data_IF_614812652534
#
_entry.id   IF_614812652534
#
_cell.length_a   1.000
_cell.length_b   1.000
_cell.length_c   1.000
_cell.angle_alpha   90.00
_cell.angle_beta   90.00
_cell.angle_gamma   90.00
#
_symmetry.space_group_name_H-M   'P 1'
#
loop_
_entity.id
_entity.type
_entity.pdbx_description
1 polymer ?
#
# COMPACT_ATOMS: atom_id res chain seq x y z
N UNK A 1 -42.78 6.24 -21.88
CA UNK A 1 -41.45 5.44 -22.59
C UNK A 1 -41.31 4.64 -20.94
N UNK A 2 -40.88 3.70 -20.70
CA UNK A 2 -40.87 2.74 -19.75
C UNK A 2 -38.89 3.45 -19.85
N UNK A 3 -38.74 3.77 -19.11
CA UNK A 3 -37.00 3.87 -18.07
C UNK A 3 -36.39 2.45 -17.76
N UNK A 4 -35.27 2.47 -18.47
CA UNK A 4 -34.70 1.21 -18.62
C UNK A 4 -33.32 1.00 -18.01
N UNK A 5 -32.71 2.70 -18.35
CA UNK A 5 -31.41 2.67 -17.44
C UNK A 5 -31.98 4.00 -16.06
N UNK A 6 -30.58 4.19 -15.34
CA UNK A 6 -30.94 4.74 -13.99
C UNK A 6 -32.10 4.09 -12.91
N UNK A 7 -32.45 3.34 -12.84
CA UNK A 7 -33.41 2.99 -12.13
C UNK A 7 -33.01 3.14 -10.39
N UNK A 8 -31.70 2.84 -10.14
CA UNK A 8 -31.17 3.11 -8.52
C UNK A 8 -29.68 4.05 -8.65
N UNK A 9 -29.61 5.16 -9.38
CA UNK A 9 -28.78 6.27 -9.31
C UNK A 9 -29.58 7.57 -8.82
N UNK A 10 -29.50 7.66 -7.56
CA UNK A 10 -30.18 8.61 -6.74
C UNK A 10 -29.53 10.45 -7.48
N UNK A 11 -28.19 10.33 -7.69
CA UNK A 11 -26.89 11.45 -8.00
C UNK A 11 -26.29 11.22 -8.46
N UNK A 12 -25.70 12.03 -10.07
CA UNK A 12 -24.23 11.67 -9.97
C UNK A 12 -24.10 13.67 -9.96
N UNK A 13 -22.86 13.32 -8.99
CA UNK A 13 -22.01 14.82 -8.99
C UNK A 13 -20.69 14.28 -9.70
N UNK A 14 -19.81 15.68 -10.16
CA UNK A 14 -18.41 15.91 -10.85
C UNK A 14 -17.34 15.64 -10.22
N UNK A 15 -16.73 14.86 -10.21
CA UNK A 15 -15.26 15.18 -9.73
C UNK A 15 -14.50 16.18 -10.14
N UNK A 16 -13.54 16.69 -8.98
CA UNK A 16 -12.46 18.05 -9.76
C UNK A 16 -11.73 17.62 -10.91
N UNK A 17 -11.60 17.81 -11.92
CA UNK A 17 -10.43 16.87 -12.69
C UNK A 17 -9.47 16.83 -12.18
N UNK A 18 -8.46 15.97 -12.75
CA UNK A 18 -7.12 15.48 -11.79
C UNK A 18 -6.20 16.97 -12.40
N UNK A 19 -6.18 17.13 -13.64
CA UNK A 19 -5.24 18.41 -13.53
C UNK A 19 -5.22 19.50 -13.16
N UNK A 20 -6.54 19.73 -12.64
CA UNK A 20 -7.29 20.90 -11.52
C UNK A 20 -6.26 20.81 -9.95
N UNK A 21 -6.62 19.78 -9.84
CA UNK A 21 -6.04 19.15 -8.29
C UNK A 21 -4.34 19.12 -7.83
N UNK A 22 -4.13 19.12 -9.22
CA UNK A 22 -2.92 19.36 -9.83
C UNK A 22 -2.00 20.58 -9.84
N UNK A 23 -2.86 21.32 -10.21
CA UNK A 23 -2.87 22.72 -10.39
C UNK A 23 -2.89 23.28 -9.11
N UNK A 24 -3.70 22.99 -8.05
CA UNK A 24 -4.44 23.31 -6.35
C UNK A 24 -3.10 22.87 -5.58
N UNK A 25 -2.37 22.03 -5.85
CA UNK A 25 -1.64 20.93 -4.75
C UNK A 25 -0.57 20.46 -6.30
N UNK A 26 0.66 21.48 -6.41
CA UNK A 26 1.42 20.88 -7.67
C UNK A 26 2.60 20.02 -6.44
N UNK A 27 3.03 19.34 -7.51
CA UNK A 27 4.86 18.41 -6.74
C UNK A 27 5.51 19.81 -6.67
N UNK A 28 6.39 19.94 -5.80
CA UNK A 28 7.81 20.39 -6.04
C UNK A 28 8.63 19.50 -5.84
N UNK A 29 10.14 19.87 -6.01
CA UNK A 29 11.17 19.57 -6.26
C UNK A 29 11.49 18.71 -5.10
N UNK A 30 11.79 18.61 -3.80
CA UNK A 30 11.48 18.21 -2.88
C UNK A 30 10.64 16.70 -2.77
N UNK A 31 9.74 17.27 -3.06
CA UNK A 31 8.87 16.05 -2.71
C UNK A 31 8.85 14.31 -3.88
N UNK A 32 9.19 15.68 -5.70
CA UNK A 32 9.56 14.79 -6.62
C UNK A 32 11.03 14.00 -6.38
N UNK A 33 11.56 14.78 -5.96
CA UNK A 33 13.04 13.82 -5.40
C UNK A 33 12.67 12.45 -4.54
N UNK A 34 12.15 12.96 -3.43
CA UNK A 34 12.12 11.60 -2.75
C UNK A 34 10.79 10.69 -3.25
N UNK A 35 10.03 11.00 -3.96
CA UNK A 35 9.24 9.58 -4.66
C UNK A 35 10.20 8.90 -5.56
N UNK A 36 10.74 9.89 -6.58
CA UNK A 36 11.86 9.58 -7.37
C UNK A 36 13.04 8.51 -6.96
N UNK A 37 13.65 8.88 -5.62
CA UNK A 37 14.64 8.12 -5.25
C UNK A 37 14.22 6.76 -4.46
N UNK A 38 12.96 6.82 -3.88
CA UNK A 38 12.59 5.90 -3.54
C UNK A 38 11.62 4.34 -4.31
N UNK A 39 11.64 4.72 -5.27
CA UNK A 39 11.25 4.19 -6.47
C UNK A 39 12.44 3.37 -6.88
N UNK A 40 13.12 4.14 -7.47
CA UNK A 40 14.71 3.81 -7.86
C UNK A 40 15.31 2.59 -6.48
N UNK A 41 15.25 3.16 -5.65
CA UNK A 41 15.70 2.25 -4.57
C UNK A 41 14.95 0.78 -4.57
N UNK A 42 13.60 0.91 -4.22
CA UNK A 42 12.88 -0.72 -4.25
C UNK A 42 12.78 -1.20 -5.50
N UNK A 43 13.21 -0.16 -6.73
CA UNK A 43 13.60 -1.23 -7.84
C UNK A 43 14.66 -2.09 -7.63
N UNK A 44 15.66 -1.37 -7.11
CA UNK A 44 17.17 -1.70 -7.13
C UNK A 44 16.99 -3.70 -5.83
N UNK A 45 16.07 -2.57 -4.61
CA UNK A 45 16.11 -3.82 -4.13
C UNK A 45 15.39 -5.01 -4.71
N UNK A 46 14.41 -4.91 -5.51
CA UNK A 46 13.54 -5.87 -6.29
C UNK A 46 14.61 -6.83 -7.47
N UNK A 47 15.52 -6.29 -7.96
CA UNK A 47 16.47 -6.69 -8.90
C UNK A 47 17.83 -7.48 -8.00
N UNK A 48 17.55 -7.52 -6.79
CA UNK A 48 18.75 -7.73 -5.79
C UNK A 48 20.21 -6.91 -6.29
N UNK A 49 19.94 -6.03 -6.74
CA UNK A 49 21.19 -4.97 -6.54
C UNK A 49 21.40 -4.14 -5.44
N UNK A 50 20.51 -3.95 -4.52
CA UNK A 50 20.67 -3.50 -3.44
C UNK A 50 20.39 -4.33 -2.48
N UNK A 51 21.27 -4.32 -1.16
CA UNK A 51 20.89 -5.88 -0.73
C UNK A 51 20.01 -5.34 1.07
N UNK A 52 19.18 -3.84 0.87
CA UNK A 52 18.65 -3.54 1.88
C UNK A 52 17.39 -4.41 2.12
N UNK A 53 16.87 -4.15 3.08
CA UNK A 53 15.08 -4.58 3.16
C UNK A 53 14.19 -3.39 2.89
N UNK A 54 13.24 -3.63 2.09
CA UNK A 54 11.90 -2.74 1.90
C UNK A 54 11.29 -3.30 3.00
N UNK A 55 10.53 -1.81 3.85
CA UNK A 55 9.90 -1.68 4.99
C UNK A 55 8.73 -0.87 4.70
N UNK A 56 7.58 -1.62 4.34
CA UNK A 56 6.51 -0.53 4.05
C UNK A 56 5.56 -0.96 5.87
N UNK A 57 5.43 0.53 6.44
CA UNK A 57 5.35 0.48 7.79
C UNK A 57 4.49 2.05 8.42
N UNK A 58 3.28 1.73 8.89
CA UNK A 58 2.27 2.77 9.26
C UNK A 58 0.66 2.23 9.56
N UNK A 59 0.28 2.91 9.51
CA UNK A 59 -1.26 2.77 9.92
C UNK A 59 -2.14 1.79 9.17
N UNK A 60 -3.02 1.19 9.53
CA UNK A 60 -3.97 0.51 8.59
C UNK A 60 -4.46 1.35 7.69
N UNK A 61 -5.23 2.43 8.30
CA UNK A 61 -5.62 3.18 7.18
C UNK A 61 -5.79 5.04 8.13
N UNK A 62 -5.50 6.16 6.98
CA UNK A 62 -5.46 7.06 7.48
C UNK A 62 -6.63 7.37 7.44
N UNK A 63 -6.99 8.17 8.97
CA UNK A 63 -8.82 8.59 8.67
C UNK A 63 -8.29 10.33 9.67
N UNK A 64 -7.17 10.31 10.01
CA UNK A 64 -7.17 11.62 10.65
C UNK A 64 -5.26 12.27 10.03
N UNK A 65 -5.31 13.25 9.05
CA UNK A 65 -4.20 13.82 8.58
C UNK A 65 -3.16 14.23 9.84
N UNK A 66 -3.53 14.66 10.83
CA UNK A 66 -2.80 15.57 11.68
C UNK A 66 -1.81 14.36 12.39
N UNK A 67 -2.58 13.41 13.26
CA UNK A 67 -1.81 11.93 13.22
C UNK A 67 -1.35 10.82 13.08
N UNK A 68 -1.64 11.33 11.27
CA UNK A 68 -0.74 10.56 10.17
C UNK A 68 0.29 11.63 9.82
N UNK A 69 0.65 12.70 10.06
CA UNK A 69 1.94 13.44 10.33
C UNK A 69 2.42 13.28 11.61
N UNK A 70 1.98 13.28 12.76
CA UNK A 70 2.63 12.69 13.75
C UNK A 70 3.71 11.14 13.77
N UNK A 71 2.66 10.56 13.65
CA UNK A 71 3.47 8.99 13.32
C UNK A 71 4.74 9.37 12.08
N UNK A 72 4.36 9.65 10.82
CA UNK A 72 5.68 10.17 9.95
C UNK A 72 7.08 10.65 10.78
N UNK A 73 6.15 12.03 11.51
CA UNK A 73 7.49 13.24 12.18
C UNK A 73 8.29 11.86 13.44
N UNK A 74 7.60 10.85 13.73
CA UNK A 74 8.17 9.85 14.66
C UNK A 74 9.03 8.78 13.94
N UNK A 75 8.20 8.52 12.82
CA UNK A 75 9.04 7.49 11.69
C UNK A 75 10.04 7.74 11.31
N UNK A 76 9.99 9.16 10.63
CA UNK A 76 11.42 9.44 10.42
C UNK A 76 12.99 9.47 11.16
N UNK A 77 13.03 10.02 12.17
CA UNK A 77 14.40 9.33 12.65
C UNK A 77 14.16 8.07 12.58
N UNK A 78 13.98 7.07 12.55
CA UNK A 78 14.11 5.47 12.73
C UNK A 78 14.64 4.87 11.09
N UNK A 79 13.79 5.61 9.71
CA UNK A 79 14.08 5.40 8.82
C UNK A 79 15.37 6.72 8.26
N UNK A 80 15.94 7.64 9.04
CA UNK A 80 17.64 7.96 8.74
C UNK A 80 18.61 7.01 9.43
N UNK A 81 17.75 6.47 10.86
CA UNK A 81 18.76 5.84 11.66
C UNK A 81 19.43 4.42 11.23
N UNK A 82 18.15 3.81 10.30
CA UNK A 82 18.92 2.49 10.13
C UNK A 82 18.83 2.62 7.98
N UNK A 83 18.83 3.50 7.55
CA UNK A 83 18.97 3.88 6.54
C UNK A 83 19.98 3.05 5.01
N UNK A 84 20.99 2.73 5.85
CA UNK A 84 22.08 2.07 5.75
C UNK A 84 21.33 0.02 5.51
N UNK A 85 20.86 -0.39 6.08
CA UNK A 85 20.30 -1.49 6.24
C UNK A 85 18.85 -1.60 5.22
N UNK A 86 17.82 -0.83 5.34
CA UNK A 86 16.13 -0.47 5.53
C UNK A 86 16.43 0.61 4.34
N UNK A 87 15.01 0.34 3.01
CA UNK A 87 14.59 1.19 2.84
C UNK A 87 12.95 1.53 3.56
N UNK A 88 12.65 2.54 4.53
CA UNK A 88 11.22 2.76 5.08
C UNK A 88 10.60 3.18 3.80
N UNK A 89 9.40 3.27 4.01
CA UNK A 89 8.48 3.87 3.42
C UNK A 89 7.51 3.60 4.17
N UNK A 90 6.40 5.13 4.39
CA UNK A 90 4.78 5.10 5.19
C UNK A 90 4.19 4.43 4.30
N UNK A 91 3.30 3.19 5.40
CA UNK A 91 2.02 3.19 4.63
C UNK A 91 1.22 4.29 4.55
N UNK A 92 0.40 5.25 3.56
CA UNK A 92 -0.46 6.04 3.68
C UNK A 92 -1.73 5.57 3.01
N UNK A 93 -2.52 4.56 3.40
CA UNK A 93 -3.79 3.96 3.51
C UNK A 93 -5.22 4.94 3.12
N UNK A 94 -5.60 5.50 1.88
CA UNK A 94 -6.82 6.22 1.49
C UNK A 94 -7.92 5.62 1.65
N UNK A 95 -7.87 4.24 0.81
CA UNK A 95 -8.67 3.48 0.13
C UNK A 95 -8.75 2.15 1.37
N UNK A 96 -10.51 1.48 1.83
CA UNK A 96 -10.35 0.54 2.42
C UNK A 96 -11.53 -0.63 1.54
N UNK A 97 -11.16 -1.69 1.15
CA UNK A 97 -11.86 -2.45 0.61
C UNK A 97 -12.77 -3.56 2.09
N UNK A 98 -14.23 -3.53 1.67
CA UNK A 98 -14.93 -3.34 2.59
C UNK A 98 -16.29 -4.75 2.02
N UNK A 99 -15.66 -6.09 2.93
CA UNK A 99 -16.60 -7.06 2.14
C UNK A 99 -18.05 -6.75 1.99
N UNK A 100 -18.73 -5.64 3.00
CA UNK A 100 -19.93 -5.60 3.69
C UNK A 100 -20.27 -4.23 3.36
N UNK A 101 -20.45 -3.38 5.29
CA UNK A 101 -20.59 -2.40 4.82
C UNK A 101 -18.85 -1.50 5.84
N UNK A 102 -19.45 -0.56 6.07
CA UNK A 102 -18.40 0.08 6.50
C UNK A 102 -17.91 1.55 5.64
N UNK A 103 -16.88 2.24 6.64
CA UNK A 103 -16.15 3.76 6.50
C UNK A 103 -15.03 2.98 5.33
N UNK A 104 -15.15 3.73 4.03
CA UNK A 104 -14.52 3.28 2.63
C UNK A 104 -12.94 3.67 2.78
N UNK A 105 -12.83 4.86 3.38
CA UNK A 105 -11.42 5.27 3.53
C UNK A 105 -11.36 7.15 3.47
N UNK A 106 -10.69 7.57 3.78
CA UNK A 106 -10.19 8.92 3.42
C UNK A 106 -11.19 9.52 2.65
N UNK A 107 -10.54 8.89 1.22
CA UNK A 107 -10.78 9.75 -0.14
C UNK A 107 -11.91 9.43 0.00
N UNK A 108 -13.06 8.48 0.45
CA UNK A 108 -14.42 8.57 -0.23
C UNK A 108 -15.16 9.40 0.78
N UNK A 109 -14.74 9.28 1.99
CA UNK A 109 -15.47 9.97 3.39
C UNK A 109 -14.97 10.54 4.65
N UNK A 110 -13.91 11.82 3.67
CA UNK A 110 -13.41 12.30 4.85
C UNK A 110 -13.74 12.98 6.19
N UNK A 111 -14.66 13.37 6.27
CA UNK A 111 -15.56 13.28 7.50
C UNK A 111 -15.75 12.84 8.45
N UNK A 112 -15.77 11.58 8.19
CA UNK A 112 -16.68 10.11 8.99
C UNK A 112 -17.88 10.25 8.86
N UNK A 113 -18.55 11.04 8.66
CA UNK A 113 -19.84 10.82 8.86
C UNK A 113 -21.05 11.01 7.46
N UNK A 114 -20.83 10.14 6.73
CA UNK A 114 -21.44 9.43 5.12
C UNK A 114 -21.79 10.49 4.53
N UNK A 115 -21.55 12.20 4.45
CA UNK A 115 -21.30 12.70 3.67
C UNK A 115 -20.80 12.49 2.22
N UNK A 116 -19.91 11.82 2.13
CA UNK A 116 -19.27 10.61 0.49
C UNK A 116 -18.58 12.18 0.15
N UNK A 117 -17.90 13.17 0.70
CA UNK A 117 -17.03 14.47 0.08
C UNK A 117 -15.70 14.05 -0.86
N UNK A 118 -15.70 13.09 -1.41
CA UNK A 118 -14.97 12.65 -2.53
C UNK A 118 -13.92 13.73 -2.54
N UNK A 119 -14.35 14.89 -3.43
CA UNK A 119 -13.68 16.04 -3.67
C UNK A 119 -12.83 16.38 -2.81
N UNK A 120 -13.49 16.74 -1.39
CA UNK A 120 -12.37 17.06 0.10
C UNK A 120 -11.25 15.94 0.16
N UNK A 121 -12.22 14.72 -0.05
CA UNK A 121 -11.27 13.44 0.19
C UNK A 121 -9.90 13.63 -0.72
N UNK A 122 -10.00 13.86 -2.07
CA UNK A 122 -8.94 13.69 -2.43
C UNK A 122 -8.05 14.80 -2.66
N UNK A 123 -8.60 16.05 -1.91
CA UNK A 123 -7.67 17.38 -1.48
C UNK A 123 -6.72 17.01 -0.58
N UNK A 124 -7.37 16.38 0.39
CA UNK A 124 -6.69 15.85 1.73
C UNK A 124 -5.31 14.68 1.35
N UNK A 125 -5.96 13.52 0.48
CA UNK A 125 -4.99 13.02 0.57
C UNK A 125 -3.57 13.25 -0.32
N UNK A 126 -4.08 14.12 -1.42
CA UNK A 126 -2.79 14.78 -2.54
C UNK A 126 -1.97 15.87 -1.35
N UNK A 127 -2.77 16.64 -0.59
CA UNK A 127 -1.92 17.72 0.64
C UNK A 127 -0.99 17.01 1.70
N UNK A 128 -1.70 15.78 2.53
CA UNK A 128 -0.75 14.99 2.87
C UNK A 128 0.59 14.34 2.21
N UNK A 129 0.46 13.77 1.19
CA UNK A 129 1.32 13.11 0.55
C UNK A 129 2.62 14.47 -0.04
N UNK A 130 1.83 15.58 -0.43
CA UNK A 130 2.78 16.45 -0.43
C UNK A 130 3.97 16.64 0.38
N UNK A 131 2.68 16.86 1.73
CA UNK A 131 3.98 17.48 3.03
C UNK A 131 4.81 16.01 3.51
N UNK A 132 4.45 15.05 3.37
CA UNK A 132 5.41 13.79 3.98
C UNK A 132 6.53 13.60 2.82
N UNK A 133 6.21 13.90 1.14
CA UNK A 133 7.04 14.11 0.30
C UNK A 133 8.83 15.43 0.52
N UNK A 134 7.78 16.25 1.23
CA UNK A 134 8.50 17.72 1.15
C UNK A 134 9.72 17.26 2.88
N UNK A 135 9.10 16.77 3.57
CA UNK A 135 9.89 16.16 4.82
C UNK A 135 10.52 15.06 4.35
N UNK A 136 10.74 14.42 3.06
CA UNK A 136 11.29 13.09 2.51
C UNK A 136 11.14 11.71 3.40
N UNK A 137 9.70 11.53 3.37
CA UNK A 137 9.17 10.34 3.61
C UNK A 137 8.37 10.23 2.13
N UNK A 138 8.99 9.05 2.16
CA UNK A 138 8.38 8.33 0.42
C UNK A 138 6.93 7.54 1.44
N UNK A 139 6.03 7.49 0.50
CA UNK A 139 4.53 7.16 0.56
C UNK A 139 4.50 5.68 0.03
N UNK A 140 3.51 4.72 0.72
CA UNK A 140 3.09 3.45 0.05
C UNK A 140 1.89 3.49 0.72
N UNK A 141 0.74 3.39 -1.12
CA UNK A 141 -0.59 2.93 -0.23
C UNK A 141 -1.03 1.56 -0.89
N UNK A 142 -2.44 1.42 -0.99
CA UNK A 142 -3.21 0.20 -1.63
C UNK A 142 -3.96 1.12 -2.66
N UNK A 143 -4.17 0.87 -4.14
CA UNK A 143 -5.15 1.37 -4.90
C UNK A 143 -6.56 0.63 -5.05
N UNK A 144 -7.64 1.34 -4.82
CA UNK A 144 -8.67 0.11 -4.95
C UNK A 144 -9.80 0.74 -6.07
N UNK A 145 -9.90 2.26 -6.03
CA UNK A 145 -10.37 2.91 -7.01
C UNK A 145 -9.31 3.13 -8.38
N UNK A 146 -9.78 2.67 -9.64
CA UNK A 146 -9.16 2.68 -10.93
C UNK A 146 -9.00 4.48 -11.16
N UNK A 147 -9.78 5.09 -11.01
CA UNK A 147 -9.61 6.41 -11.02
C UNK A 147 -8.70 7.71 -9.89
N UNK A 148 -8.73 6.80 -9.37
CA UNK A 148 -8.02 7.57 -8.27
C UNK A 148 -6.35 7.82 -8.20
N UNK A 149 -5.92 6.83 -8.76
CA UNK A 149 -4.34 7.23 -9.59
C UNK A 149 -4.00 8.01 -10.31
N UNK A 150 -5.15 8.99 -11.22
CA UNK A 150 -5.08 9.66 -11.64
C UNK A 150 -4.80 11.36 -10.80
N UNK A 151 -4.87 11.54 -10.03
CA UNK A 151 -4.50 12.13 -8.80
C UNK A 151 -3.95 12.27 -7.74
N UNK A 152 -3.29 11.10 -7.30
CA UNK A 152 -2.12 10.61 -6.23
C UNK A 152 -0.84 9.95 -6.46
N UNK A 153 -0.82 9.33 -8.00
CA UNK A 153 0.31 8.26 -7.99
C UNK A 153 1.49 8.80 -8.65
N UNK A 154 1.46 10.18 -8.87
CA UNK A 154 2.90 11.10 -8.51
C UNK A 154 3.86 11.11 -7.66
N UNK A 155 2.92 11.26 -5.96
CA UNK A 155 3.45 11.20 -5.08
C UNK A 155 3.56 9.83 -4.46
N UNK A 156 3.46 8.61 -5.07
CA UNK A 156 3.48 7.35 -4.21
C UNK A 156 4.59 6.74 -5.16
N UNK A 157 5.55 5.88 -3.88
CA UNK A 157 6.81 5.39 -3.99
C UNK A 157 6.55 3.84 -4.28
N UNK A 158 5.29 3.44 -3.84
CA UNK A 158 4.95 1.81 -3.68
C UNK A 158 3.59 1.74 -3.77
N UNK A 159 2.99 1.06 -4.46
CA UNK A 159 1.40 0.47 -4.12
C UNK A 159 1.21 -0.92 -4.32
N UNK A 160 0.11 -1.56 -3.32
CA UNK A 160 -0.47 -2.89 -3.22
C UNK A 160 -1.35 -2.88 -3.84
N UNK A 161 -1.68 -3.45 -4.75
CA UNK A 161 -2.77 -4.79 -5.19
C UNK A 161 -3.56 -5.45 -4.49
N UNK A 162 -4.25 -5.37 -3.75
CA UNK A 162 -4.75 -5.92 -2.39
C UNK A 162 -5.71 -7.74 -2.31
N UNK A 163 -5.97 -8.43 -1.85
CA UNK A 163 -6.33 -9.70 -2.31
C UNK A 163 -7.52 -10.14 -2.86
N UNK A 164 -8.38 -8.97 -2.38
CA UNK A 164 -9.83 -9.02 -3.60
C UNK A 164 -9.77 -8.76 -4.48
N UNK A 165 -8.48 -7.62 -5.28
CA UNK A 165 -8.53 -7.09 -6.22
C UNK A 165 -7.25 -7.38 -7.16
N UNK A 166 -6.49 -8.18 -6.37
CA UNK A 166 -5.25 -9.20 -7.33
C UNK A 166 -6.32 -9.83 -8.58
N UNK A 167 -7.56 -10.74 -8.52
CA UNK A 167 -7.92 -11.48 -9.21
C UNK A 167 -8.28 -10.14 -10.55
N UNK A 168 -8.54 -9.20 -10.54
CA UNK A 168 -9.65 -8.34 -11.10
C UNK A 168 -8.85 -7.96 -12.29
N UNK A 169 -9.28 -8.20 -13.70
CA UNK A 169 -8.87 -7.58 -14.74
C UNK A 169 -8.52 -6.16 -15.10
N UNK A 170 -9.55 -5.21 -14.17
CA UNK A 170 -9.75 -3.82 -14.12
C UNK A 170 -8.21 -2.97 -13.09
N UNK A 171 -8.03 -4.14 -12.26
CA UNK A 171 -6.73 -3.53 -11.22
C UNK A 171 -5.49 -4.06 -12.10
N UNK A 172 -5.58 -5.43 -12.80
CA UNK A 172 -4.23 -5.83 -13.40
C UNK A 172 -3.88 -4.65 -14.66
N UNK A 173 -5.12 -4.11 -15.12
CA UNK A 173 -4.40 -2.98 -16.65
C UNK A 173 -4.40 -1.59 -15.86
N UNK A 174 -5.20 -1.43 -14.90
CA UNK A 174 -4.70 -0.23 -13.90
C UNK A 174 -3.18 -0.35 -13.80
N UNK A 175 -2.70 -1.60 -12.99
CA UNK A 175 -1.52 -1.72 -12.33
C UNK A 175 0.00 -1.55 -13.54
N UNK A 176 -1.07 -2.09 -15.14
CA UNK A 176 0.17 -1.92 -16.03
C UNK A 176 0.77 -0.07 -16.41
N UNK A 177 0.04 0.56 -16.02
CA UNK A 177 0.18 1.86 -16.36
C UNK A 177 0.68 2.69 -15.25
N UNK A 178 0.93 1.95 -14.47
CA UNK A 178 1.70 2.64 -12.58
C UNK A 178 2.81 3.00 -12.68
N UNK A 179 3.64 4.17 -12.34
CA UNK A 179 4.81 4.35 -12.61
C UNK A 179 5.84 3.87 -11.27
N UNK A 180 5.47 3.43 -10.38
CA UNK A 180 5.62 2.84 -9.43
C UNK A 180 5.93 1.05 -8.85
N UNK A 181 6.54 0.60 -8.33
CA UNK A 181 7.11 -1.24 -8.22
C UNK A 181 5.31 -1.16 -7.48
N UNK A 182 4.69 -2.03 -7.65
CA UNK A 182 3.62 -2.47 -7.32
C UNK A 182 3.68 -4.19 -6.67
N UNK A 183 3.47 -4.28 -5.15
CA UNK A 183 3.25 -5.35 -4.39
C UNK A 183 1.35 -6.00 -4.87
N UNK A 184 1.49 -7.43 -5.53
CA UNK A 184 0.20 -8.29 -5.78
C UNK A 184 0.10 -9.04 -4.34
N UNK A 185 -1.00 -9.04 -3.83
CA UNK A 185 -1.13 -9.58 -2.23
C UNK A 185 -1.85 -11.21 -2.75
N UNK A 186 -0.89 -12.10 -2.03
CA UNK A 186 -1.78 -13.77 -2.67
C UNK A 186 -3.25 -13.25 -2.06
N UNK A 187 -4.03 -14.46 -2.99
CA UNK A 187 -5.87 -14.73 -2.60
C UNK A 187 -5.71 -15.05 -1.71
N UNK A 188 -7.49 -14.54 -1.23
CA UNK A 188 -7.71 -14.56 0.16
C UNK A 188 -7.81 -16.15 0.35
N UNK A 189 -7.53 -17.14 -0.12
CA UNK A 189 -7.33 -18.27 0.21
C UNK A 189 -5.74 -19.10 0.35
N UNK A 190 -4.90 -17.98 0.23
CA UNK A 190 -3.76 -18.09 0.45
C UNK A 190 -2.64 -18.60 -0.81
N UNK A 191 -3.20 -18.72 -1.56
CA UNK A 191 -2.65 -19.40 -2.66
C UNK A 191 -1.89 -17.95 -3.90
N UNK A 192 -0.86 -18.41 -4.34
CA UNK A 192 0.19 -17.48 -4.91
C UNK A 192 0.08 -17.61 -6.33
N UNK A 193 -0.62 -18.12 -7.10
CA UNK A 193 -0.94 -18.37 -8.61
C UNK A 193 -1.73 -16.95 -9.08
N UNK A 194 -2.84 -16.36 -7.85
CA UNK A 194 -3.91 -15.48 -8.77
C UNK A 194 -2.82 -14.23 -8.69
N UNK A 195 -1.45 -13.79 -7.82
CA UNK A 195 -0.71 -12.34 -7.84
C UNK A 195 0.37 -12.88 -8.45
N UNK A 196 1.00 -14.11 -9.44
CA UNK A 196 1.58 -14.72 -10.56
C UNK A 196 0.72 -14.32 -11.69
N UNK A 197 -0.27 -14.29 -11.93
CA UNK A 197 -0.92 -14.24 -13.29
C UNK A 197 -1.82 -12.81 -13.27
N UNK A 198 -1.40 -11.71 -12.13
CA UNK A 198 -2.03 -10.85 -12.11
C UNK A 198 -0.24 -9.37 -12.43
N UNK A 199 0.82 -10.10 -11.63
CA UNK A 199 1.98 -9.86 -12.72
C UNK A 199 2.77 -9.89 -13.95
N UNK A 200 2.25 -11.10 -14.02
CA UNK A 200 2.26 -11.66 -16.08
C UNK A 200 1.20 -10.60 -16.59
N UNK A 201 0.29 -10.28 -16.40
CA UNK A 201 -1.05 -10.04 -16.78
C UNK A 201 -0.17 -7.92 -16.58
N UNK A 202 0.15 -7.56 -15.67
CA UNK A 202 0.20 -6.01 -15.44
C UNK A 202 1.44 -5.75 -16.25
N UNK A 203 2.78 -6.89 -16.12
CA UNK A 203 3.75 -6.43 -17.10
C UNK A 203 3.72 -6.48 -18.76
N UNK A 204 2.62 -7.11 -19.33
CA UNK A 204 2.04 -6.26 -20.51
C UNK A 204 1.65 -4.94 -21.08
N UNK A 205 1.65 -4.80 -21.96
CA UNK A 205 0.68 -3.27 -22.81
C UNK A 205 -1.15 -4.14 -22.73
N UNK A 206 -1.68 -2.98 -21.98
CA UNK A 206 -3.23 -2.88 -21.92
C UNK A 206 -3.75 -1.84 -22.57
N UNK A 207 -4.97 -1.89 -23.09
CA UNK A 207 -6.01 -0.60 -23.50
C UNK A 207 -7.38 -0.86 -22.67
N UNK A 208 -7.95 -0.19 -22.28
CA UNK A 208 -8.86 0.33 -21.32
C UNK A 208 -9.70 1.33 -21.05
N UNK A 209 -10.49 1.90 -20.54
CA UNK A 209 -11.47 2.78 -19.84
C UNK A 209 -11.16 3.48 -18.76
N UNK A 210 -10.54 5.11 -19.13
CA UNK A 210 -10.11 5.41 -18.08
C UNK A 210 -10.35 6.93 -17.82
N UNK A 211 -9.90 7.52 -17.53
CA UNK A 211 -9.92 9.18 -16.94
C UNK A 211 -8.57 9.97 -17.27
N UNK A 212 -8.71 10.97 -18.86
CA UNK A 212 -7.81 11.78 -18.42
C UNK A 212 -7.59 13.09 -17.53
N UNK A 213 -6.58 14.23 -17.83
CA UNK A 213 -6.10 15.03 -17.04
C UNK A 213 -7.54 16.15 -16.92
N UNK A 214 -8.08 16.06 -17.63
CA UNK A 214 -9.47 17.01 -17.88
C UNK A 214 -10.49 16.42 -17.22
N UNK A 215 -10.16 15.13 -16.84
CA UNK A 215 -11.68 14.41 -16.34
C UNK A 215 -12.08 13.59 -16.95
N UNK A 216 -12.35 14.01 -18.64
CA UNK A 216 -13.25 13.12 -19.57
C UNK A 216 -12.80 11.78 -19.59
N UNK A 217 -13.75 10.72 -19.50
CA UNK A 217 -13.79 9.63 -20.47
C UNK A 217 -12.82 9.24 -21.63
N UNK A 218 -11.86 8.33 -21.29
CA UNK A 218 -10.56 8.29 -22.49
C UNK A 218 -10.18 6.72 -22.32
N UNK A 219 -10.11 6.52 -23.34
CA UNK A 219 -8.95 5.27 -23.42
C UNK A 219 -7.82 5.15 -23.25
N UNK A 220 -7.04 4.56 -22.16
CA UNK A 220 -5.80 4.60 -21.66
C UNK A 220 -5.17 3.59 -22.22
N UNK A 221 -3.87 3.62 -22.69
CA UNK A 221 -2.59 3.03 -23.34
C UNK A 221 -1.51 2.80 -22.47
N UNK A 222 -1.01 1.54 -22.28
CA UNK A 222 0.35 1.44 -21.14
C UNK A 222 1.16 0.23 -21.66
N UNK A 223 2.53 0.24 -21.63
CA UNK A 223 3.42 -0.17 -21.54
C UNK A 223 3.27 -1.68 -21.43
N UNK A 224 2.64 -1.51 -20.01
CA UNK A 224 3.19 -2.28 -19.03
C UNK A 224 4.27 -2.03 -17.94
N UNK A 225 3.83 -2.49 -17.00
CA UNK A 225 5.06 -2.14 -15.52
C UNK A 225 5.40 -3.45 -15.12
N UNK A 226 7.15 -3.73 -15.41
CA UNK A 226 7.72 -4.84 -15.28
C UNK A 226 8.05 -4.98 -13.68
N UNK A 227 7.43 -3.79 -12.90
CA UNK A 227 8.58 -3.93 -11.56
C UNK A 227 7.06 -4.29 -10.69
N UNK A 228 6.58 -5.84 -10.58
CA UNK A 228 5.61 -6.07 -9.99
C UNK A 228 6.30 -7.14 -9.03
N UNK A 229 5.98 -7.55 -7.71
CA UNK A 229 6.50 -8.63 -6.85
C UNK A 229 5.08 -8.88 -6.41
N UNK A 230 5.38 -10.62 -5.72
CA UNK A 230 4.45 -10.94 -4.76
C UNK A 230 4.43 -10.76 -3.20
N UNK A 231 3.40 -10.23 -2.44
CA UNK A 231 3.01 -10.33 -1.09
C UNK A 231 2.38 -11.27 -0.09
N UNK A 232 3.37 -12.11 0.15
CA UNK A 232 2.68 -13.29 1.33
C UNK A 232 1.42 -12.55 2.47
N UNK A 233 0.24 -12.77 2.30
CA UNK A 233 -0.12 -12.28 3.68
C UNK A 233 -0.94 -12.57 4.56
N UNK A 234 -0.52 -14.34 4.09
CA UNK A 234 -1.67 -15.46 4.71
C UNK A 234 -2.60 -15.71 3.95
N UNK A 235 -3.70 -16.56 4.43
CA UNK A 235 -4.85 -16.78 3.98
C UNK A 235 -5.85 -17.80 4.68
N UNK A 236 -7.03 -17.94 4.23
CA UNK A 236 -7.69 -18.96 5.00
C UNK A 236 -7.26 -20.45 5.45
N UNK A 237 -5.79 -20.51 4.71
CA UNK A 237 -5.39 -22.17 5.34
C UNK A 237 -4.70 -21.66 6.03
N UNK A 238 -4.45 -20.59 6.60
CA UNK A 238 -3.16 -20.23 7.29
C UNK A 238 -2.45 -19.08 7.05
N UNK A 239 -1.19 -18.90 8.19
CA UNK A 239 -0.56 -18.31 7.57
C UNK A 239 0.85 -18.58 6.32
N UNK A 240 1.79 -17.73 5.80
CA UNK A 240 2.29 -18.22 4.33
C UNK A 240 3.68 -17.82 4.54
N UNK A 241 3.91 -17.83 5.63
CA UNK A 241 5.12 -16.73 5.77
C UNK A 241 6.57 -17.60 6.31
N UNK A 242 6.52 -19.04 6.89
CA UNK A 242 7.65 -19.93 6.79
C UNK A 242 8.50 -20.31 5.56
N UNK A 243 9.40 -21.14 6.00
CA UNK A 243 10.47 -21.07 5.01
C UNK A 243 10.07 -21.92 4.05
N UNK A 244 9.31 -22.48 4.10
CA UNK A 244 8.42 -23.75 3.32
C UNK A 244 7.87 -23.19 2.79
N UNK A 245 7.31 -22.46 2.36
CA UNK A 245 6.17 -21.66 1.95
C UNK A 245 6.54 -20.85 1.05
N UNK A 246 7.68 -19.37 1.48
CA UNK A 246 8.47 -18.91 0.89
C UNK A 246 9.63 -19.67 -0.23
N UNK A 247 9.76 -20.32 -0.16
CA UNK A 247 10.90 -21.26 -0.70
C UNK A 247 9.89 -21.95 -1.82
N UNK A 248 8.32 -22.05 -1.70
CA UNK A 248 7.53 -22.93 -2.11
C UNK A 248 7.26 -21.94 -3.76
N UNK A 249 6.78 -20.65 -3.31
CA UNK A 249 6.43 -19.60 -3.96
C UNK A 249 7.30 -19.00 -4.81
N UNK A 250 8.54 -19.05 -4.40
CA UNK A 250 10.11 -18.22 -4.66
C UNK A 250 10.09 -19.46 -6.38
N UNK A 251 10.11 -20.85 -6.32
CA UNK A 251 9.95 -21.50 -7.14
C UNK A 251 8.90 -21.60 -8.65
N UNK A 252 7.67 -21.01 -7.67
CA UNK A 252 6.32 -20.89 -8.53
C UNK A 252 6.97 -19.81 -9.64
N UNK A 253 7.44 -18.39 -8.91
CA UNK A 253 8.16 -17.14 -9.64
C UNK A 253 9.05 -17.63 -10.78
N UNK A 254 9.78 -18.03 -10.17
CA UNK A 254 11.11 -18.36 -11.32
C UNK A 254 10.40 -19.34 -12.74
N UNK A 255 9.72 -20.18 -12.46
CA UNK A 255 8.90 -21.29 -12.92
C UNK A 255 7.97 -20.44 -14.42
N UNK A 256 7.73 -19.12 -13.79
CA UNK A 256 6.42 -18.21 -14.47
C UNK A 256 7.31 -17.12 -14.99
N UNK A 257 8.73 -17.87 -15.29
CA UNK A 257 9.44 -16.34 -15.34
C UNK A 257 9.95 -14.82 -14.85
N UNK A 258 9.31 -14.95 -13.37
CA UNK A 258 9.28 -13.55 -12.74
C UNK A 258 10.71 -13.88 -11.82
N UNK A 259 10.95 -12.75 -11.31
CA UNK A 259 12.25 -12.77 -10.25
C UNK A 259 11.21 -13.15 -9.26
N UNK A 260 11.73 -14.16 -8.10
CA UNK A 260 12.37 -14.57 -7.14
C UNK A 260 11.57 -14.03 -6.01
N UNK A 261 12.07 -12.21 -6.05
CA UNK A 261 11.52 -12.10 -4.88
C UNK A 261 10.00 -11.96 -4.54
N UNK A 262 9.52 -11.81 -2.58
CA UNK A 262 8.64 -11.94 -2.58
C UNK A 262 8.86 -10.65 -0.83
N UNK A 263 7.31 -10.36 -0.72
CA UNK A 263 7.76 -9.81 0.38
C UNK A 263 7.01 -10.11 1.44
N UNK A 264 7.02 -9.89 2.63
CA UNK A 264 5.63 -10.57 3.75
C UNK A 264 5.14 -9.79 4.34
N UNK A 265 3.53 -9.71 4.46
CA UNK A 265 2.96 -8.97 5.26
C UNK A 265 2.66 -9.84 6.51
N UNK A 266 3.12 -9.29 7.46
CA UNK A 266 3.63 -9.71 8.75
C UNK A 266 1.93 -9.49 9.65
N UNK A 267 0.97 -8.48 9.08
CA UNK A 267 -0.42 -8.20 9.42
C UNK A 267 -1.59 -9.53 8.57
N UNK A 268 -2.82 -9.26 8.75
CA UNK A 268 -3.80 -9.69 7.64
C UNK A 268 -3.65 -11.18 8.45
N UNK A 269 -3.84 -12.15 7.73
CA UNK A 269 -4.28 -13.63 7.98
C UNK A 269 -2.91 -14.56 8.39
N UNK A 270 -1.61 -13.79 8.09
CA UNK A 270 -0.14 -14.33 8.60
C UNK A 270 -0.01 -13.95 10.02
N UNK A 271 -0.93 -13.02 10.43
CA UNK A 271 -0.63 -12.75 12.22
C UNK A 271 -2.19 -13.16 12.97
N UNK A 272 -3.40 -13.98 12.00
CA UNK A 272 -4.32 -14.45 12.18
C UNK A 272 -5.06 -13.20 12.88
N UNK A 273 -5.05 -11.71 12.40
CA UNK A 273 -5.59 -10.44 12.72
C UNK A 273 -5.22 -10.24 14.02
N UNK A 274 -4.33 -10.78 15.08
CA UNK A 274 -3.43 -10.08 16.04
C UNK A 274 -3.00 -9.48 16.17
N UNK A 275 -2.52 -7.77 16.41
CA UNK A 275 -1.66 -7.21 15.10
C UNK A 275 -0.27 -7.79 16.32
N UNK A 276 -0.61 -7.99 17.95
CA UNK A 276 0.76 -8.32 18.86
C UNK A 276 1.83 -9.55 17.95
N UNK A 277 1.10 -10.22 17.41
CA UNK A 277 1.79 -11.31 16.51
C UNK A 277 2.43 -10.72 14.98
N UNK A 278 2.41 -9.70 14.84
CA UNK A 278 3.24 -9.38 13.73
C UNK A 278 4.71 -9.29 13.98
N UNK A 279 5.25 -8.94 15.25
CA UNK A 279 6.68 -9.28 16.10
C UNK A 279 6.86 -10.57 16.10
N UNK A 280 6.15 -11.56 15.53
CA UNK A 280 6.32 -13.60 15.78
C UNK A 280 6.64 -13.43 14.30
N UNK A 281 5.80 -12.82 12.95
CA UNK A 281 5.80 -13.21 12.26
C UNK A 281 6.73 -12.29 11.30
N UNK A 282 7.44 -11.39 11.96
CA UNK A 282 8.55 -10.86 11.14
C UNK A 282 9.47 -11.38 12.22
N UNK A 283 10.31 -12.02 13.43
CA UNK A 283 10.93 -12.32 14.14
C UNK A 283 11.68 -13.71 13.24
N UNK A 284 10.28 -14.56 12.96
CA UNK A 284 10.89 -15.60 11.78
C UNK A 284 11.23 -15.02 10.33
N UNK A 285 11.11 -13.81 9.54
CA UNK A 285 11.51 -13.33 8.74
C UNK A 285 13.05 -13.17 8.90
N UNK A 286 13.60 -12.79 9.95
CA UNK A 286 14.62 -12.01 10.50
C UNK A 286 15.57 -13.72 10.27
N UNK A 287 14.62 -14.51 10.78
CA UNK A 287 15.84 -15.68 11.41
C UNK A 287 15.73 -16.55 9.64
N UNK A 288 14.93 -16.36 8.32
CA UNK A 288 15.65 -16.33 7.11
C UNK A 288 16.38 -15.77 6.51
N UNK A 289 16.13 -14.60 7.03
CA UNK A 289 17.24 -13.95 6.32
C UNK A 289 18.60 -13.76 6.95
N UNK A 290 18.71 -13.96 8.42
CA UNK A 290 20.17 -14.35 8.67
C UNK A 290 20.49 -15.98 8.57
N UNK A 291 20.09 -16.75 8.18
CA UNK A 291 20.04 -18.02 7.53
C UNK A 291 20.13 -18.15 6.11
N UNK A 292 20.35 -16.76 5.33
CA UNK A 292 20.44 -16.42 4.04
C UNK A 292 19.90 -16.77 2.80
N UNK A 293 18.16 -16.30 3.31
CA UNK A 293 16.68 -16.54 1.85
C UNK A 293 17.28 -15.12 1.39
N UNK A 294 17.58 -15.48 0.22
CA UNK A 294 17.60 -14.40 -0.52
C UNK A 294 16.28 -13.67 -1.38
N UNK A 295 15.19 -14.63 -1.22
CA UNK A 295 13.88 -14.66 -1.91
C UNK A 295 12.67 -13.31 -1.05
N UNK A 296 13.38 -13.15 0.48
CA UNK A 296 12.45 -11.83 1.18
C UNK A 296 13.70 -10.60 0.83
N UNK A 297 12.24 -9.71 0.17
CA UNK A 297 12.93 -8.33 -0.14
C UNK A 297 12.52 -7.31 0.75
N UNK A 298 11.47 -7.93 1.56
CA UNK A 298 10.82 -6.79 2.95
C UNK A 298 9.74 -7.43 3.44
N UNK A 299 9.16 -6.53 4.52
CA UNK A 299 8.23 -6.54 5.16
C UNK A 299 7.19 -5.42 4.98
N UNK A 300 6.02 -6.00 5.41
CA UNK A 300 4.96 -5.06 5.89
C UNK A 300 4.38 -5.44 7.32
N UNK A 301 3.76 -4.16 7.80
CA UNK A 301 4.04 -3.96 9.35
C UNK A 301 2.68 -2.57 9.35
N UNK A 302 1.51 -3.07 10.19
CA UNK A 302 0.34 -1.94 10.37
C UNK A 302 0.86 -1.66 11.85
N UNK A 303 1.32 -0.58 11.84
CA UNK A 303 1.73 0.61 12.95
C UNK A 303 0.69 2.23 13.11
N UNK A 304 0.59 2.31 14.30
CA UNK A 304 0.06 3.79 14.77
C UNK A 304 1.15 4.37 15.98
N UNK A 305 0.30 5.51 16.05
CA UNK A 305 0.92 6.20 17.51
C UNK A 305 0.81 5.17 18.76
N UNK A 306 -0.61 5.09 18.46
CA UNK A 306 -1.07 3.87 20.04
C UNK A 306 -1.98 2.81 19.16
N UNK A 307 -1.51 1.49 19.86
CA UNK A 307 -1.78 0.44 19.59
C UNK A 307 -3.21 -0.36 19.48
N UNK A 308 -3.55 -0.60 18.52
CA UNK A 308 -4.69 -1.49 18.86
C UNK A 308 -5.84 -1.28 17.69
N UNK A 309 -6.55 -0.98 17.70
CA UNK A 309 -7.81 -0.42 17.33
C UNK A 309 -9.24 -0.02 17.88
N UNK A 310 -10.09 0.97 17.38
CA UNK A 310 -11.19 1.71 18.33
C UNK A 310 -12.63 1.49 17.12
N UNK A 311 -13.53 1.73 17.31
CA UNK A 311 -15.10 1.28 16.78
C UNK A 311 -15.00 2.74 16.23
N UNK A 312 -15.64 3.07 15.37
CA UNK A 312 -15.85 4.19 14.83
C UNK A 312 -17.58 4.38 15.30
N UNK A 313 -17.86 5.21 16.89
CA UNK A 313 -19.06 4.87 16.76
C UNK A 313 -19.06 6.11 17.92
N UNK A 314 -20.14 7.26 18.15
CA UNK A 314 -20.61 8.10 18.59
C UNK A 314 -19.59 9.42 18.25
N UNK A 315 -19.26 10.41 19.30
CA UNK A 315 -18.80 11.19 18.09
C UNK A 315 -17.42 11.77 18.30
N UNK A 316 -16.66 12.05 16.90
CA UNK A 316 -15.45 11.88 16.53
C UNK A 316 -14.26 12.76 17.73
N UNK A 317 -14.89 13.45 18.59
CA UNK A 317 -14.63 13.64 19.72
C UNK A 317 -13.91 13.05 20.76
N UNK A 318 -14.75 11.88 20.73
CA UNK A 318 -14.56 10.55 21.81
C UNK A 318 -13.56 9.16 20.86
N UNK A 319 -12.69 9.64 19.82
CA UNK A 319 -11.96 8.85 19.48
C UNK A 319 -10.52 9.12 19.86
N UNK A 320 -9.84 7.99 20.03
CA UNK A 320 -8.32 8.28 20.86
C UNK A 320 -7.66 8.52 19.52
N UNK A 321 -6.31 9.70 20.27
CA UNK A 321 -6.14 10.41 18.97
C UNK A 321 -4.62 9.51 18.49
N UNK A 322 -4.43 8.99 17.26
CA UNK A 322 -3.28 8.08 16.85
C UNK A 322 -3.65 6.61 17.31
N UNK A 323 -4.83 6.34 16.96
CA UNK A 323 -5.47 4.85 17.07
C UNK A 323 -6.04 4.40 16.15
N UNK A 324 -5.87 3.10 15.43
CA UNK A 324 -6.33 2.76 14.45
C UNK A 324 -8.28 2.59 14.43
N UNK A 325 -9.03 2.94 13.09
CA UNK A 325 -10.28 2.97 13.27
C UNK A 325 -10.77 1.71 12.09
N UNK A 326 -9.54 1.06 11.83
CA UNK A 326 -10.06 -0.25 11.05
C UNK A 326 -9.29 -1.55 11.78
N UNK A 327 -8.35 -2.06 11.30
CA UNK A 327 -7.44 -3.07 11.47
C UNK A 327 -6.68 -2.56 12.79
N UNK A 328 -6.69 -3.65 13.58
CA UNK A 328 -5.47 -3.15 14.66
C UNK A 328 -3.94 -2.97 14.32
N UNK A 329 -3.08 -1.78 15.02
CA UNK A 329 -2.15 -2.08 14.59
C UNK A 329 -0.89 -2.32 15.64
N UNK A 330 0.28 -2.16 15.94
CA UNK A 330 1.72 -2.26 16.72
C UNK A 330 1.37 -0.77 16.93
N UNK A 331 2.14 0.18 17.69
CA UNK A 331 2.51 1.16 18.34
C UNK A 331 4.02 1.67 17.62
N UNK A 332 4.35 3.24 18.10
CA UNK A 332 5.42 3.57 17.26
C UNK A 332 6.62 2.90 17.92
N UNK A 333 6.80 2.57 19.43
CA UNK A 333 7.76 2.03 19.91
C UNK A 333 7.88 0.47 19.52
N UNK A 334 6.72 0.11 19.44
CA UNK A 334 7.22 -1.59 18.94
C UNK A 334 7.59 -1.37 17.51
N UNK A 335 7.19 -0.78 16.96
CA UNK A 335 7.41 -0.54 15.68
C UNK A 335 9.28 -0.50 15.77
N UNK A 336 10.09 0.54 16.48
CA UNK A 336 11.10 0.62 16.71
C UNK A 336 12.22 -0.12 17.14
N UNK A 337 11.68 -0.97 17.73
CA UNK A 337 12.46 -2.34 18.04
C UNK A 337 11.84 -3.62 17.54
N UNK A 338 11.26 -3.62 16.08
CA UNK A 338 11.50 -4.56 15.25
C UNK A 338 12.14 -4.01 13.60
N UNK A 339 12.13 -2.76 13.94
CA UNK A 339 12.83 -1.76 12.95
C UNK A 339 14.53 -2.10 13.44
N UNK A 340 14.90 -2.14 14.61
CA UNK A 340 16.24 -2.77 14.67
C UNK A 340 16.56 -3.99 14.68
N UNK A 341 15.52 -4.67 15.07
CA UNK A 341 15.69 -6.38 14.92
C UNK A 341 15.95 -6.78 13.53
N UNK A 342 15.41 -6.18 12.70
CA UNK A 342 15.30 -6.53 11.19
C UNK A 342 16.66 -5.82 10.61
N UNK A 343 16.92 -4.83 11.28
CA UNK A 343 18.24 -3.95 10.95
C UNK A 343 19.33 -4.77 10.63
N UNK A 344 19.43 -5.89 12.10
CA UNK A 344 21.15 -6.58 12.14
C UNK A 344 21.09 -7.22 11.23
N UNK A 345 20.45 -7.77 10.39
CA UNK A 345 19.84 -9.28 9.80
C UNK A 345 20.86 -8.43 8.27
N UNK A 346 20.77 -7.41 7.82
CA UNK A 346 21.09 -6.84 6.58
C UNK A 346 22.87 -6.49 6.85
N UNK A 347 23.60 -7.17 6.34
CA UNK A 347 24.76 -6.80 5.93
C UNK A 347 24.76 -5.47 5.16
N UNK A 348 25.07 -4.22 5.90
CA UNK A 348 25.67 -3.42 5.50
C UNK A 348 26.69 -3.18 4.28
#
# INVERSE_FOLDING_TARGET
>A
MTTTSDLHVVETRPLVPPGLLHQDFPIDLGAANTVALARKRIQAILRGKDSRLLVIVGPCSVHDIDSAKDYASQLKPLRERYAAQLEVVMRVYFEKPRTTIGWKGLINDPHLDGSYDINTGLRQARSLLLDLGREGMPAATELLDPVVPQYIADLISWTAIGARTTESQTHREMASGLSMPVGYKNGTDGTAAIAINAMQSASRPHHFLGINREGKASIVSTTGNPDGHLVLRGGKKGPNYQFEEVESVAKELVQAGLADRLMVDCSHDNSHKDYRRQAEVLRAVVSQVKEGSIHIMGVMLESHLVEGNQKLSGKLSDLTYGQSITDACIDIDTTEHLLEELSTVVNG
#
